data_IF_334774969249
#
_entry.id   IF_334774969249
#
_cell.length_a   1.000
_cell.length_b   1.000
_cell.length_c   1.000
_cell.angle_alpha   90.00
_cell.angle_beta   90.00
_cell.angle_gamma   90.00
#
_symmetry.space_group_name_H-M   'P 1'
#
loop_
_entity.id
_entity.type
_entity.pdbx_description
1 polymer ?
#
# COMPACT_ATOMS: atom_id res chain seq x y z
N UNK A 1 26.47 -6.21 -4.12
CA UNK A 1 26.83 -4.66 -3.85
C UNK A 1 27.27 -3.82 -4.79
N UNK A 2 27.38 -3.96 -6.11
CA UNK A 2 27.46 -3.07 -7.05
C UNK A 2 26.55 -3.61 -7.94
N UNK A 3 25.31 -4.00 -7.69
CA UNK A 3 23.74 -4.43 -8.65
C UNK A 3 23.20 -3.05 -7.95
N UNK A 4 23.30 -3.57 -6.58
CA UNK A 4 22.13 -1.92 -5.62
C UNK A 4 22.12 -0.97 -6.31
N UNK A 5 23.32 -0.25 -6.74
CA UNK A 5 23.33 0.96 -7.33
C UNK A 5 22.85 1.52 -8.79
N UNK A 6 22.34 0.27 -8.96
CA UNK A 6 21.86 0.88 -10.85
C UNK A 6 20.87 1.70 -10.44
N UNK A 7 20.66 2.59 -11.77
CA UNK A 7 20.10 3.80 -12.45
C UNK A 7 18.33 3.12 -11.96
N UNK A 8 18.20 1.93 -12.42
CA UNK A 8 17.05 1.31 -12.49
C UNK A 8 16.75 1.38 -10.86
N UNK A 9 17.57 0.40 -10.34
CA UNK A 9 17.38 0.10 -8.75
C UNK A 9 16.76 1.44 -7.85
N UNK A 10 17.91 2.75 -7.83
CA UNK A 10 17.07 3.77 -7.64
C UNK A 10 16.26 4.36 -7.86
N UNK A 11 16.00 4.30 -9.08
CA UNK A 11 14.15 4.54 -9.45
C UNK A 11 13.11 3.54 -8.70
N UNK A 12 13.33 2.11 -8.63
CA UNK A 12 12.64 1.66 -7.82
C UNK A 12 12.71 1.91 -6.39
N UNK A 13 13.56 1.70 -6.00
CA UNK A 13 13.99 2.44 -4.31
C UNK A 13 12.87 4.20 -3.95
N UNK A 14 13.37 4.38 -4.97
CA UNK A 14 12.29 6.08 -4.69
C UNK A 14 11.50 5.81 -4.46
N UNK A 15 10.93 4.96 -5.99
CA UNK A 15 9.13 4.62 -5.62
C UNK A 15 9.07 3.90 -4.94
N UNK A 16 9.54 2.89 -4.07
CA UNK A 16 9.16 2.48 -2.95
C UNK A 16 9.39 3.00 -1.84
N UNK A 17 9.89 3.84 -1.76
CA UNK A 17 9.96 4.42 -0.57
C UNK A 17 9.11 5.70 -0.58
N UNK A 18 8.23 6.18 -1.41
CA UNK A 18 7.26 7.14 -2.08
C UNK A 18 6.26 6.50 -1.71
N UNK A 19 5.78 5.26 -2.19
CA UNK A 19 4.72 4.11 -2.09
C UNK A 19 4.47 3.72 -0.82
N UNK A 20 5.65 3.35 0.07
CA UNK A 20 5.57 3.42 1.53
C UNK A 20 5.10 4.52 2.35
N UNK A 21 5.85 5.71 1.93
CA UNK A 21 5.02 6.78 2.37
C UNK A 21 3.61 7.72 2.13
N UNK A 22 3.12 6.91 1.36
CA UNK A 22 1.84 6.76 1.13
C UNK A 22 0.80 6.08 1.48
N UNK A 23 1.29 5.01 1.07
CA UNK A 23 0.14 3.70 1.67
C UNK A 23 0.62 3.53 2.98
N UNK A 24 1.55 3.80 3.62
CA UNK A 24 2.04 3.83 5.34
C UNK A 24 0.94 4.78 5.80
N UNK A 25 0.31 5.42 5.28
CA UNK A 25 -1.00 6.14 6.19
C UNK A 25 -1.55 5.43 6.84
N UNK A 26 -2.59 4.54 6.22
CA UNK A 26 -3.38 4.12 7.30
C UNK A 26 -2.95 3.17 8.11
N UNK A 27 -1.31 2.80 8.24
CA UNK A 27 -0.74 2.11 9.05
C UNK A 27 -0.54 2.86 10.08
N UNK A 28 0.24 4.41 9.82
CA UNK A 28 0.73 5.17 10.99
C UNK A 28 -0.85 5.83 11.80
N UNK A 29 -1.95 6.09 10.78
CA UNK A 29 -3.18 6.56 11.27
C UNK A 29 -3.25 5.64 12.23
N UNK A 30 -4.06 4.65 12.25
CA UNK A 30 -3.82 3.18 13.06
C UNK A 30 -3.18 3.03 14.41
N UNK A 31 -1.93 3.13 14.17
CA UNK A 31 -0.89 3.16 15.22
C UNK A 31 -0.88 4.63 15.94
N UNK A 32 -1.19 5.41 16.02
CA UNK A 32 -1.38 6.79 16.45
C UNK A 32 -2.55 6.72 17.09
N UNK A 33 -4.07 6.26 16.92
CA UNK A 33 -5.02 6.16 17.21
C UNK A 33 -5.02 5.20 18.34
N UNK A 34 -4.50 4.17 18.11
CA UNK A 34 -4.54 3.45 19.14
C UNK A 34 -3.87 3.63 20.20
N UNK A 35 -2.12 4.09 19.86
CA UNK A 35 -1.72 4.49 21.24
C UNK A 35 -2.10 5.17 21.92
N UNK A 36 -3.19 6.46 21.64
CA UNK A 36 -3.73 7.28 22.57
C UNK A 36 -4.87 6.48 23.23
N UNK A 37 -5.26 5.05 23.12
CA UNK A 37 -5.89 4.28 24.02
C UNK A 37 -4.91 3.75 25.14
N UNK A 38 -3.78 4.05 24.88
CA UNK A 38 -2.18 3.53 26.30
C UNK A 38 -2.80 4.84 27.04
N UNK A 39 -2.51 4.41 28.51
CA UNK A 39 -2.28 5.55 30.06
C UNK A 39 -1.14 6.64 29.28
N UNK A 40 -1.38 7.95 29.66
CA UNK A 40 -1.11 9.07 28.80
C UNK A 40 0.78 8.95 29.08
N UNK A 41 1.64 8.64 30.14
CA UNK A 41 2.72 8.46 30.46
C UNK A 41 3.52 7.56 29.33
N UNK A 42 2.69 6.66 29.04
CA UNK A 42 3.40 5.26 28.13
C UNK A 42 3.15 5.16 26.28
N UNK A 43 1.82 6.50 26.13
CA UNK A 43 1.87 6.61 24.76
C UNK A 43 3.14 6.41 23.69
N UNK A 44 3.88 7.49 24.23
CA UNK A 44 5.41 7.65 23.32
C UNK A 44 6.12 6.28 23.35
N UNK A 45 5.96 5.59 24.41
CA UNK A 45 6.50 3.99 23.77
C UNK A 45 5.93 3.30 23.72
N UNK A 46 4.64 2.96 23.98
CA UNK A 46 4.05 2.40 22.91
C UNK A 46 3.60 2.37 21.03
N UNK A 47 3.98 3.67 20.86
CA UNK A 47 4.56 3.59 19.63
C UNK A 47 5.30 3.75 19.34
N UNK A 48 6.30 4.20 20.08
CA UNK A 48 8.22 3.62 19.11
C UNK A 48 8.23 1.92 19.38
N UNK A 49 7.57 1.23 20.21
CA UNK A 49 7.91 -0.09 20.26
C UNK A 49 7.22 -0.90 18.86
N UNK A 50 5.31 -0.46 18.91
CA UNK A 50 4.81 -0.09 18.39
C UNK A 50 5.38 -0.21 16.52
N UNK A 51 5.84 0.67 16.05
CA UNK A 51 6.50 1.07 14.85
C UNK A 51 7.70 0.08 14.88
N UNK A 52 8.35 -0.05 15.90
CA UNK A 52 9.90 -0.72 15.74
C UNK A 52 9.20 -2.51 15.30
N UNK A 53 8.34 -2.67 16.05
CA UNK A 53 8.29 -4.04 15.73
C UNK A 53 7.56 -4.38 14.61
N UNK A 54 6.33 -2.94 14.41
CA UNK A 54 5.75 -3.71 13.01
C UNK A 54 7.30 -3.37 11.57
N UNK A 55 7.83 -2.81 11.78
CA UNK A 55 8.54 -2.81 10.37
C UNK A 55 9.92 -4.05 10.61
N UNK A 56 9.97 -4.37 11.49
CA UNK A 56 10.74 -5.94 11.90
C UNK A 56 9.69 -7.22 11.13
N UNK A 57 8.69 -7.19 11.54
CA UNK A 57 7.91 -7.86 11.29
C UNK A 57 7.28 -7.73 9.43
N UNK A 58 7.57 -6.44 9.08
CA UNK A 58 7.33 -6.69 7.66
C UNK A 58 8.56 -6.66 6.63
N UNK A 59 9.95 -7.21 7.74
CA UNK A 59 10.85 -7.47 6.73
C UNK A 59 11.09 -9.00 6.67
N UNK A 60 10.73 -9.34 7.69
CA UNK A 60 10.11 -10.98 8.46
C UNK A 60 9.16 -11.36 7.38
N UNK A 61 8.52 -10.84 7.28
CA UNK A 61 6.96 -11.32 6.41
C UNK A 61 7.85 -11.23 5.08
N UNK A 62 8.06 -10.23 4.48
CA UNK A 62 8.70 -9.58 2.94
C UNK A 62 9.99 -10.98 2.73
N UNK A 63 10.62 -11.41 3.49
CA UNK A 63 11.69 -12.15 3.74
C UNK A 63 11.19 -14.15 3.09
N UNK A 64 10.10 -14.02 4.71
CA UNK A 64 9.14 -15.24 4.29
C UNK A 64 8.05 -15.21 3.02
N UNK A 65 7.74 -14.14 2.38
CA UNK A 65 6.90 -13.80 1.17
C UNK A 65 7.62 -14.91 -0.29
N UNK A 66 8.87 -13.68 0.02
CA UNK A 66 9.80 -14.23 -1.43
C UNK A 66 10.47 -15.66 -1.11
N UNK A 67 10.75 -16.00 0.32
CA UNK A 67 11.19 -17.41 -0.16
C UNK A 67 9.65 -18.56 0.15
N UNK A 68 8.61 -18.35 0.14
CA UNK A 68 7.29 -18.87 0.05
C UNK A 68 7.32 -18.90 -1.63
N UNK A 69 7.43 -17.71 -2.38
CA UNK A 69 7.29 -17.74 -3.60
C UNK A 69 8.23 -19.00 -4.76
N UNK A 70 9.17 -18.41 -4.11
CA UNK A 70 10.62 -19.62 -4.33
C UNK A 70 10.57 -20.57 -4.81
N UNK A 71 10.15 -21.22 -3.34
CA UNK A 71 9.44 -22.78 -2.94
C UNK A 71 8.73 -23.59 -3.59
N UNK A 72 7.38 -22.61 -3.69
CA UNK A 72 6.29 -23.23 -4.21
C UNK A 72 6.12 -22.06 -5.84
N UNK A 73 7.67 -22.40 -6.49
CA UNK A 73 7.44 -22.28 -8.12
C UNK A 73 6.58 -23.13 -8.67
N UNK A 74 6.52 -24.24 -8.71
CA UNK A 74 6.51 -25.57 -9.27
C UNK A 74 4.59 -25.01 -9.28
N UNK A 75 3.71 -25.15 -10.33
CA UNK A 75 2.41 -25.32 -10.20
C UNK A 75 1.46 -26.77 -9.98
N UNK A 76 0.70 -26.53 -9.03
CA UNK A 76 -0.18 -26.82 -7.65
C UNK A 76 -1.07 -27.66 -8.93
N UNK A 77 -1.81 -26.73 -10.16
CA UNK A 77 -2.58 -27.22 -10.82
C UNK A 77 -2.27 -26.80 -11.86
N UNK A 78 -1.87 -27.40 -13.48
CA UNK A 78 -2.33 -26.72 -14.94
C UNK A 78 -3.97 -27.29 -15.33
N UNK A 79 -4.63 -25.47 -15.99
CA UNK A 79 -5.85 -25.33 -16.04
C UNK A 79 -5.15 -25.58 -17.84
N UNK A 80 -6.32 -26.60 -18.60
CA UNK A 80 -6.19 -27.03 -19.52
C UNK A 80 -7.87 -27.17 -20.42
N UNK A 81 -8.64 -25.90 -20.08
CA UNK A 81 -9.92 -25.24 -20.46
C UNK A 81 -9.87 -24.88 -21.21
N UNK A 82 -9.43 -25.46 -22.32
CA UNK A 82 -9.30 -25.04 -24.49
C UNK A 82 -10.41 -23.99 -24.22
N UNK A 83 -10.00 -22.72 -24.71
CA UNK A 83 -10.20 -21.63 -24.76
C UNK A 83 -11.42 -20.78 -23.83
N UNK A 84 -10.86 -21.25 -22.76
CA UNK A 84 -11.87 -20.62 -21.48
C UNK A 84 -10.67 -19.93 -20.64
N UNK A 85 -10.37 -21.04 -20.11
CA UNK A 85 -9.02 -20.92 -18.66
C UNK A 85 -8.06 -21.74 -19.06
N UNK A 86 -6.67 -21.46 -19.83
CA UNK A 86 -5.77 -22.24 -19.39
C UNK A 86 -4.21 -21.31 -18.68
N UNK A 87 -3.41 -22.46 -18.20
CA UNK A 87 -2.41 -21.89 -17.50
C UNK A 87 -2.36 -22.88 -16.22
N UNK A 88 -0.73 -22.37 -15.95
CA UNK A 88 -0.31 -23.14 -14.53
C UNK A 88 -0.73 -21.52 -13.71
N UNK A 89 -1.47 -22.41 -12.40
CA UNK A 89 -1.51 -22.20 -10.72
C UNK A 89 -0.42 -22.50 -9.86
N UNK A 90 -0.02 -21.87 -9.24
CA UNK A 90 1.56 -22.15 -8.89
C UNK A 90 1.06 -20.82 -7.09
N UNK A 91 2.12 -21.03 -6.00
CA UNK A 91 1.65 -19.80 -5.37
C UNK A 91 1.78 -19.06 -4.88
N UNK A 92 2.81 -18.51 -6.04
CA UNK A 92 2.67 -17.04 -6.40
C UNK A 92 1.37 -16.35 -7.06
N UNK A 93 0.66 -16.81 -8.03
CA UNK A 93 -0.23 -16.96 -8.56
C UNK A 93 -1.61 -16.79 -7.94
N UNK A 94 -1.42 -17.95 -6.83
CA UNK A 94 -2.74 -17.90 -5.62
C UNK A 94 -2.33 -16.22 -5.13
N UNK A 95 -1.35 -16.09 -4.45
CA UNK A 95 -1.06 -15.07 -3.63
C UNK A 95 -1.38 -13.58 -4.38
N UNK A 96 -0.78 -13.53 -5.43
CA UNK A 96 -1.16 -12.34 -6.35
C UNK A 96 -2.48 -12.39 -6.84
N UNK A 97 -3.70 -12.87 -6.74
CA UNK A 97 -5.07 -12.95 -7.17
C UNK A 97 -5.36 -12.30 -6.20
N UNK A 98 -5.30 -13.15 -4.97
CA UNK A 98 -6.19 -13.16 -3.84
C UNK A 98 -5.53 -11.54 -3.27
N UNK A 99 -4.21 -11.20 -3.43
CA UNK A 99 -4.06 -10.18 -2.64
C UNK A 99 -4.48 -9.17 -3.55
N UNK A 100 -3.91 -8.97 -5.20
CA UNK A 100 -5.13 -8.33 -5.99
C UNK A 100 -6.40 -7.64 -6.23
N UNK A 101 -7.06 -8.89 -6.12
CA UNK A 101 -8.82 -8.42 -5.55
C UNK A 101 -8.96 -8.12 -3.89
N UNK A 102 -8.04 -8.66 -2.83
CA UNK A 102 -8.19 -7.44 -1.49
C UNK A 102 -8.35 -6.46 -1.76
N UNK A 103 -6.53 -5.65 -2.04
CA UNK A 103 -6.08 -4.79 -2.50
C UNK A 103 -6.94 -4.03 -3.21
N UNK A 104 -7.76 -3.97 -4.20
CA UNK A 104 -8.90 -3.68 -5.08
C UNK A 104 -9.91 -3.33 -4.39
N UNK A 105 -10.80 -4.76 -3.68
CA UNK A 105 -11.81 -4.25 -2.91
C UNK A 105 -11.66 -3.32 -1.81
N UNK A 106 -10.51 -3.41 -0.96
CA UNK A 106 -10.46 -2.56 -0.07
C UNK A 106 -10.53 -1.03 -0.12
N UNK A 107 -9.43 -0.60 -1.81
CA UNK A 107 -9.10 0.68 -2.26
C UNK A 107 -10.53 1.46 -2.77
N UNK A 108 -11.25 -0.01 -3.21
CA UNK A 108 -13.08 0.51 -4.14
C UNK A 108 -13.48 0.79 -2.42
N UNK A 109 -13.76 0.22 -1.70
CA UNK A 109 -14.54 0.47 -0.34
C UNK A 109 -14.39 1.59 0.44
N UNK A 110 -13.13 2.06 0.52
CA UNK A 110 -12.44 2.61 1.40
C UNK A 110 -12.90 4.39 0.48
N UNK A 111 -12.48 4.70 -0.78
CA UNK A 111 -13.25 5.91 -1.18
C UNK A 111 -14.55 5.54 -1.61
N UNK A 112 -15.37 4.77 -1.79
CA UNK A 112 -16.60 4.94 -1.43
C UNK A 112 -17.40 5.69 0.02
N UNK A 113 -16.67 4.76 1.28
CA UNK A 113 -16.82 5.36 2.48
C UNK A 113 -16.33 6.94 2.33
N UNK A 114 -15.23 7.43 1.80
CA UNK A 114 -14.91 8.84 1.89
C UNK A 114 -15.83 9.57 1.03
N UNK A 115 -16.52 9.23 -0.02
CA UNK A 115 -17.68 9.17 -0.64
C UNK A 115 -18.88 10.10 0.12
N UNK A 116 -19.39 8.67 0.88
CA UNK A 116 -20.46 8.57 1.37
C UNK A 116 -21.00 9.21 2.48
N UNK A 117 -19.58 9.45 3.53
CA UNK A 117 -19.15 10.46 4.72
C UNK A 117 -19.72 11.98 4.41
N UNK A 118 -20.66 12.45 4.75
CA UNK A 118 -21.34 13.75 4.81
C UNK A 118 -21.48 13.31 6.05
N UNK A 119 -20.58 14.01 7.27
CA UNK A 119 -20.89 14.04 8.58
C UNK A 119 -20.13 12.53 9.12
N UNK A 120 -19.08 11.85 9.81
CA UNK A 120 -19.15 11.57 11.08
C UNK A 120 -18.34 11.53 11.53
N UNK A 121 -18.09 12.55 12.83
CA UNK A 121 -16.60 12.69 13.64
C UNK A 121 -17.78 11.35 14.55
N UNK A 122 -16.77 10.60 15.37
CA UNK A 122 -16.75 9.56 15.75
C UNK A 122 -16.27 9.97 16.63
N UNK A 123 -16.89 9.91 17.94
CA UNK A 123 -16.58 10.40 19.52
C UNK A 123 -15.97 9.55 19.70
N UNK A 124 -14.74 10.00 20.38
CA UNK A 124 -13.58 8.90 21.48
C UNK A 124 -14.33 9.26 22.60
N UNK A 125 -15.30 8.57 22.89
CA UNK A 125 -16.54 8.21 24.36
C UNK A 125 -15.55 7.13 24.70
N UNK A 126 -14.97 7.65 26.09
CA UNK A 126 -14.30 6.68 27.10
C UNK A 126 -14.18 5.60 27.22
N UNK A 127 -13.28 4.30 27.25
CA UNK A 127 -13.32 3.20 27.53
C UNK A 127 -12.03 2.97 27.67
N UNK A 128 -11.79 2.77 29.01
CA UNK A 128 -10.70 2.63 30.27
C UNK A 128 -9.42 1.79 29.30
N UNK A 129 -8.28 2.46 29.51
CA UNK A 129 -6.74 1.96 29.92
C UNK A 129 -6.79 0.71 29.45
N UNK A 130 -6.90 0.29 28.16
CA UNK A 130 -5.95 -1.07 27.51
C UNK A 130 -4.62 -0.78 28.33
N UNK A 131 -4.04 -1.99 29.17
CA UNK A 131 -2.77 -2.47 29.07
C UNK A 131 -1.71 -1.67 27.77
N UNK A 132 -0.30 -1.10 28.04
CA UNK A 132 0.07 -0.99 27.42
C UNK A 132 0.79 -2.32 26.01
N UNK A 133 0.72 -3.14 26.90
CA UNK A 133 1.55 -4.53 26.42
C UNK A 133 -0.08 -4.87 25.31
N UNK A 134 -1.44 -4.74 25.63
CA UNK A 134 -2.26 -5.14 25.20
C UNK A 134 -2.28 -4.36 23.89
N UNK A 135 -2.26 -2.74 23.93
CA UNK A 135 -2.45 -1.78 22.66
C UNK A 135 -1.22 -2.44 21.53
N UNK A 136 -0.31 -2.72 22.15
CA UNK A 136 1.26 -2.84 21.22
C UNK A 136 0.99 -4.02 20.23
N UNK A 137 0.35 -4.99 21.35
CA UNK A 137 0.02 -6.12 20.52
C UNK A 137 -0.87 -5.81 19.63
N UNK A 138 -1.93 -5.34 19.51
CA UNK A 138 -3.16 -4.99 18.64
C UNK A 138 -2.81 -4.17 17.68
N UNK A 139 -2.11 -3.26 18.08
CA UNK A 139 -0.92 -2.29 16.83
C UNK A 139 0.01 -3.03 16.07
N UNK A 140 0.56 -4.34 16.60
CA UNK A 140 1.32 -5.19 15.63
C UNK A 140 -0.03 -5.98 15.09
N UNK A 141 -0.46 -6.27 15.72
CA UNK A 141 -1.55 -7.76 14.37
C UNK A 141 -2.19 -6.83 13.20
N UNK A 142 -2.83 -5.69 13.97
CA UNK A 142 -3.32 -4.92 12.35
C UNK A 142 -1.98 -4.25 11.38
N UNK A 143 -1.35 -4.00 12.14
CA UNK A 143 -0.17 -3.79 10.73
C UNK A 143 0.32 -5.20 10.05
N UNK A 144 0.52 -6.55 10.68
CA UNK A 144 0.51 -7.58 10.54
C UNK A 144 -0.06 -7.77 9.12
N UNK A 145 -1.49 -7.37 9.39
CA UNK A 145 -2.62 -7.08 8.09
C UNK A 145 -3.03 -6.56 7.13
N UNK A 146 -2.83 -5.23 7.53
CA UNK A 146 -2.00 -4.04 6.45
C UNK A 146 -0.64 -4.50 6.08
N UNK A 147 0.30 -5.11 6.35
CA UNK A 147 1.43 -4.75 5.90
C UNK A 147 1.49 -6.04 4.09
N UNK A 148 0.77 -6.74 4.86
CA UNK A 148 0.56 -7.99 3.33
C UNK A 148 0.20 -7.36 1.92
N UNK A 149 -0.81 -6.17 1.60
CA UNK A 149 -1.02 -5.05 0.83
C UNK A 149 0.35 -4.56 0.41
N UNK A 150 0.80 -3.84 1.67
CA UNK A 150 2.66 -2.80 1.04
C UNK A 150 3.69 -3.61 1.01
N UNK A 151 2.78 -5.50 1.38
CA UNK A 151 4.50 -6.23 0.72
C UNK A 151 4.09 -6.46 -0.46
N UNK A 152 2.71 -7.38 -1.20
CA UNK A 152 2.67 -7.27 -1.98
C UNK A 152 2.76 -6.23 -3.60
N UNK A 153 2.16 -5.04 -2.99
CA UNK A 153 2.37 -3.94 -3.67
C UNK A 153 3.96 -3.79 -3.88
N UNK A 154 4.88 -4.45 -2.96
CA UNK A 154 6.21 -3.60 -3.32
C UNK A 154 7.22 -5.14 -4.48
N UNK A 155 6.18 -6.54 -4.44
CA UNK A 155 6.93 -7.18 -5.17
C UNK A 155 6.16 -6.91 -6.60
N UNK A 156 5.39 -6.23 -6.42
CA UNK A 156 5.28 -5.89 -8.13
C UNK A 156 5.77 -4.89 -8.63
N UNK A 157 6.86 -4.25 -8.04
CA UNK A 157 7.45 -3.39 -8.71
C UNK A 157 9.33 -3.40 -8.70
N UNK A 158 9.88 -5.09 -7.94
CA UNK A 158 11.19 -5.56 -7.55
C UNK A 158 11.16 -6.58 -7.01
N UNK A 159 12.16 -7.60 -7.27
CA UNK A 159 12.00 -9.18 -7.02
C UNK A 159 13.27 -8.43 -5.93
N UNK A 160 13.93 -7.63 -6.00
CA UNK A 160 15.65 -7.17 -5.23
C UNK A 160 15.11 -7.03 -3.84
N UNK A 161 15.07 -7.95 -3.15
CA UNK A 161 14.95 -8.34 -1.54
C UNK A 161 15.54 -7.22 -1.05
N UNK A 162 17.12 -6.71 -1.14
CA UNK A 162 17.60 -6.03 -0.60
C UNK A 162 16.89 -3.54 -0.72
N UNK A 163 16.58 -4.24 -1.81
CA UNK A 163 16.02 -2.63 -2.54
C UNK A 163 14.61 -2.70 -1.62
N UNK A 164 13.90 -3.73 -1.48
CA UNK A 164 12.42 -4.06 -0.99
C UNK A 164 12.86 -3.98 0.80
N UNK A 165 13.65 -4.38 1.28
CA UNK A 165 14.24 -4.43 3.07
C UNK A 165 15.21 -2.81 3.19
N UNK A 166 15.44 -2.19 2.19
CA UNK A 166 16.14 -0.69 2.62
C UNK A 166 14.74 0.06 2.28
N UNK A 167 13.85 -0.14 1.02
CA UNK A 167 13.11 1.12 1.44
C UNK A 167 11.88 0.85 2.88
N UNK A 168 11.51 -0.20 3.33
CA UNK A 168 10.74 -0.88 4.65
C UNK A 168 11.87 -0.38 5.53
N UNK A 169 12.71 -0.14 5.67
CA UNK A 169 13.70 0.26 6.62
C UNK A 169 13.34 1.52 6.96
N UNK A 170 14.03 2.53 5.88
CA UNK A 170 14.16 3.97 5.17
C UNK A 170 12.62 4.65 5.50
N UNK A 171 11.47 3.57 5.30
CA UNK A 171 9.96 4.61 5.82
C UNK A 171 10.06 4.51 7.47
N UNK A 172 10.35 2.99 7.60
CA UNK A 172 9.95 3.10 9.08
C UNK A 172 11.16 3.97 9.82
N UNK A 173 12.00 4.70 9.41
CA UNK A 173 13.02 5.35 10.30
C UNK A 173 12.34 6.62 10.09
N UNK A 174 11.41 6.99 8.51
CA UNK A 174 10.57 8.40 8.73
C UNK A 174 9.59 8.05 9.54
N UNK A 175 8.94 7.34 9.68
CA UNK A 175 7.61 7.31 10.71
C UNK A 175 8.21 7.22 11.78
N UNK A 176 8.95 6.61 12.82
CA UNK A 176 9.79 7.06 14.04
C UNK A 176 10.04 8.78 14.38
N UNK A 177 10.45 8.96 12.74
CA UNK A 177 11.54 10.67 13.06
C UNK A 177 9.77 11.57 13.13
N UNK A 178 9.10 11.39 11.85
CA UNK A 178 7.83 12.44 11.62
C UNK A 178 6.80 11.59 11.77
N UNK A 179 6.25 10.76 12.51
CA UNK A 179 5.05 9.88 13.29
C UNK A 179 4.13 11.54 13.46
N UNK A 180 4.28 12.34 14.69
CA UNK A 180 3.92 13.37 14.82
C UNK A 180 3.39 14.60 13.62
N UNK A 181 4.29 14.61 13.05
CA UNK A 181 4.29 15.97 12.35
C UNK A 181 3.05 15.46 10.90
N UNK A 182 3.53 13.60 10.62
CA UNK A 182 2.63 13.11 9.14
C UNK A 182 1.46 13.48 9.60
N UNK A 183 0.89 12.51 10.98
CA UNK A 183 -0.51 12.60 11.60
C UNK A 183 -1.18 14.11 11.03
N UNK A 184 -0.72 15.02 11.97
CA UNK A 184 -1.20 15.84 11.73
C UNK A 184 -1.75 16.55 10.26
N UNK A 185 -0.25 16.06 9.39
CA UNK A 185 -0.75 16.77 8.29
C UNK A 185 -1.53 16.10 6.98
N UNK A 186 -1.72 14.70 7.29
CA UNK A 186 -2.58 13.92 6.45
C UNK A 186 -3.89 14.00 7.33
N UNK A 187 -4.16 14.63 8.79
CA UNK A 187 -5.56 14.77 8.98
C UNK A 187 -6.19 16.63 8.62
N UNK A 188 -5.29 16.93 7.81
CA UNK A 188 -5.23 18.27 7.63
C UNK A 188 -5.81 18.07 5.94
N UNK A 189 -4.94 16.80 5.17
CA UNK A 189 -5.12 16.93 4.07
C UNK A 189 -5.77 15.73 3.58
N UNK A 190 -6.47 15.21 3.79
CA UNK A 190 -7.59 14.15 3.19
C UNK A 190 -7.44 13.51 1.74
N UNK A 191 -6.94 14.89 0.78
CA UNK A 191 -7.12 14.69 -0.58
C UNK A 191 -5.61 13.73 -0.89
N UNK A 192 -4.44 13.45 0.16
CA UNK A 192 -3.48 12.94 -0.15
C UNK A 192 -3.86 11.47 -0.02
N UNK A 193 -4.57 10.94 0.80
CA UNK A 193 -5.16 9.82 1.68
C UNK A 193 -6.08 8.93 0.45
N UNK A 194 -6.76 9.99 -0.74
CA UNK A 194 -7.78 9.35 -1.62
C UNK A 194 -6.90 9.27 -2.61
N UNK A 195 -5.75 9.61 -2.44
CA UNK A 195 -4.27 9.51 -3.70
C UNK A 195 -3.99 7.93 -3.75
N UNK A 196 -3.71 7.95 -2.63
CA UNK A 196 -2.98 6.34 -1.86
C UNK A 196 -3.96 5.46 -2.08
N UNK A 197 -5.24 5.55 -2.19
CA UNK A 197 -5.96 4.40 -2.58
C UNK A 197 -6.35 4.08 -3.88
N UNK A 198 -6.08 5.39 -4.75
CA UNK A 198 -6.05 5.05 -5.90
C UNK A 198 -4.43 4.58 -6.72
N UNK A 199 -3.55 5.08 -5.68
CA UNK A 199 -2.32 4.37 -6.73
C UNK A 199 -2.86 2.63 -5.60
N UNK A 200 -3.44 2.28 -4.35
CA UNK A 200 -3.13 1.19 -4.11
C UNK A 200 -4.33 0.50 -5.48
N UNK A 201 -5.44 0.87 -5.78
CA UNK A 201 -6.28 0.30 -7.08
C UNK A 201 -5.51 -0.09 -8.05
N UNK A 202 -4.30 0.80 -8.60
CA UNK A 202 -3.56 0.47 -9.96
C UNK A 202 -2.79 -0.64 -10.04
N UNK A 203 -1.86 -0.54 -8.21
CA UNK A 203 -1.35 -1.90 -7.65
C UNK A 203 -2.00 -3.11 -7.80
N UNK A 204 -2.98 -3.33 -7.41
CA UNK A 204 -3.87 -4.31 -7.34
C UNK A 204 -4.12 -4.62 -8.43
N UNK A 205 -4.45 -4.12 -9.43
CA UNK A 205 -4.59 -3.90 -11.31
C UNK A 205 -3.61 -4.71 -11.95
N UNK A 206 -1.93 -4.17 -11.69
CA UNK A 206 -0.69 -4.97 -11.97
C UNK A 206 -0.70 -6.39 -10.62
N UNK A 207 -1.02 -6.70 -9.99
CA UNK A 207 -0.84 -7.85 -9.07
C UNK A 207 -1.88 -8.59 -9.99
N UNK A 208 -3.14 -8.67 -10.36
CA UNK A 208 -4.05 -9.21 -11.40
C UNK A 208 -3.23 -9.87 -12.53
N UNK A 209 -2.15 -8.46 -12.97
CA UNK A 209 -2.05 -9.01 -14.26
C UNK A 209 -0.42 -9.88 -13.88
N UNK A 210 0.61 -9.60 -13.01
CA UNK A 210 1.45 -10.59 -12.51
C UNK A 210 1.00 -11.82 -12.05
N UNK A 211 0.30 -12.07 -11.37
CA UNK A 211 -0.47 -13.63 -11.45
C UNK A 211 -1.15 -14.07 -12.80
N UNK A 212 -1.00 -13.44 -13.75
CA UNK A 212 -1.54 -14.65 -15.05
C UNK A 212 -0.09 -14.91 -15.63
N UNK A 213 1.44 -14.23 -15.31
CA UNK A 213 2.35 -14.60 -16.21
C UNK A 213 3.17 -15.72 -14.79
N UNK A 214 2.90 -15.37 -13.15
CA UNK A 214 3.49 -15.83 -11.95
C UNK A 214 3.98 -17.08 -12.41
N UNK A 215 3.37 -18.78 -12.97
CA UNK A 215 3.88 -19.47 -13.08
C UNK A 215 4.66 -20.26 -14.15
N UNK A 216 4.25 -19.36 -15.44
CA UNK A 216 5.24 -19.23 -16.72
C UNK A 216 7.03 -18.45 -16.31
N UNK A 217 6.64 -17.49 -15.78
CA UNK A 217 8.14 -16.87 -15.30
C UNK A 217 8.94 -17.59 -14.24
N UNK A 218 7.95 -18.15 -13.15
CA UNK A 218 8.77 -19.24 -12.34
C UNK A 218 8.94 -20.55 -13.18
N UNK A 219 8.73 -21.01 -13.94
CA UNK A 219 9.04 -22.69 -15.02
C UNK A 219 9.71 -22.09 -15.72
N UNK A 220 10.08 -21.11 -16.53
CA UNK A 220 10.29 -20.19 -17.45
C UNK A 220 9.83 -21.19 -18.73
N UNK A 221 8.29 -21.21 -18.77
CA UNK A 221 7.26 -21.83 -19.60
C UNK A 221 6.14 -21.35 -19.71
N UNK A 222 6.51 -20.29 -21.19
CA UNK A 222 5.31 -19.47 -21.70
C UNK A 222 4.01 -20.19 -21.71
N UNK A 223 3.82 -21.68 -21.87
CA UNK A 223 2.93 -22.30 -21.64
C UNK A 223 2.09 -22.42 -20.30
N UNK A 224 2.56 -22.09 -19.42
CA UNK A 224 1.86 -22.08 -17.99
C UNK A 224 1.17 -20.35 -17.85
N UNK A 225 1.45 -19.32 -18.73
CA UNK A 225 0.83 -18.42 -18.55
C UNK A 225 -0.68 -18.04 -18.42
N UNK A 226 -1.48 -18.09 -17.54
CA UNK A 226 -2.45 -17.82 -17.89
C UNK A 226 -3.63 -16.84 -18.56
N UNK A 227 -4.51 -17.59 -19.39
CA UNK A 227 -5.02 -17.27 -20.77
C UNK A 227 -6.70 -17.17 -20.37
N UNK A 228 -7.22 -16.25 -20.77
CA UNK A 228 -8.91 -16.18 -19.94
C UNK A 228 -8.81 -15.46 -22.04
N UNK A 229 -10.59 -16.22 -21.68
CA UNK A 229 -10.60 -16.89 -23.15
C UNK A 229 -9.58 -16.78 -24.64
N UNK A 230 -8.59 -17.09 -24.35
CA UNK A 230 -7.32 -17.70 -25.41
C UNK A 230 -6.24 -16.05 -24.99
N UNK A 231 -6.73 -15.31 -24.45
CA UNK A 231 -6.23 -14.32 -24.46
C UNK A 231 -4.79 -14.00 -23.09
N UNK A 232 -3.60 -14.16 -22.81
CA UNK A 232 -2.79 -14.27 -22.12
C UNK A 232 -3.41 -12.74 -20.88
N UNK A 233 -3.26 -13.06 -19.40
CA UNK A 233 -2.96 -11.87 -18.71
C UNK A 233 -1.71 -11.21 -19.17
N UNK A 234 -1.20 -10.09 -19.29
CA UNK A 234 -0.07 -9.67 -19.15
C UNK A 234 -0.12 -8.65 -18.47
N UNK A 235 1.14 -8.61 -17.03
CA UNK A 235 1.60 -7.39 -16.39
C UNK A 235 1.17 -6.12 -17.18
N UNK A 236 0.98 -4.92 -16.82
CA UNK A 236 1.30 -3.77 -16.48
C UNK A 236 2.70 -3.60 -16.65
N UNK A 237 3.67 -2.76 -17.42
CA UNK A 237 5.07 -2.54 -17.41
C UNK A 237 5.46 -1.48 -16.23
N UNK A 238 6.61 -1.81 -15.71
CA UNK A 238 6.86 -0.44 -15.00
C UNK A 238 6.71 1.18 -15.07
N UNK A 239 7.26 1.01 -16.56
CA UNK A 239 7.19 2.38 -16.95
C UNK A 239 5.56 2.90 -16.64
N UNK A 240 4.72 2.03 -17.48
CA UNK A 240 3.56 2.08 -17.47
C UNK A 240 3.19 2.41 -16.20
N UNK A 241 3.77 1.97 -15.10
CA UNK A 241 3.42 2.35 -13.84
C UNK A 241 3.50 3.31 -13.18
N UNK A 242 5.27 3.58 -13.61
CA UNK A 242 5.54 5.04 -12.62
C UNK A 242 5.03 6.18 -13.39
N UNK A 243 4.73 6.06 -14.80
CA UNK A 243 3.84 7.11 -15.46
C UNK A 243 2.70 7.64 -14.88
N UNK A 244 1.75 6.51 -14.66
CA UNK A 244 0.39 6.39 -14.26
C UNK A 244 0.56 7.14 -12.65
N UNK A 245 1.17 7.05 -11.86
CA UNK A 245 1.71 7.37 -10.43
C UNK A 245 1.77 8.75 -10.60
N UNK A 246 2.59 9.00 -11.28
CA UNK A 246 3.14 10.22 -11.90
C UNK A 246 2.38 11.71 -12.37
N UNK A 247 1.24 11.17 -13.35
CA UNK A 247 0.37 11.88 -13.59
C UNK A 247 -0.73 11.61 -12.54
N UNK A 248 -1.23 11.01 -11.97
CA UNK A 248 -1.95 10.94 -11.10
C UNK A 248 -1.81 12.28 -9.83
N UNK A 249 -0.17 12.11 -9.52
CA UNK A 249 0.06 13.45 -8.61
C UNK A 249 -0.03 14.62 -9.41
N UNK A 250 0.13 14.70 -11.23
CA UNK A 250 -0.02 15.69 -11.31
C UNK A 250 -1.30 16.48 -11.56
N UNK A 251 -2.14 15.31 -11.64
CA UNK A 251 -3.84 15.82 -11.85
C UNK A 251 -4.19 16.24 -10.71
N UNK A 252 -3.45 15.88 -9.48
CA UNK A 252 -4.13 16.31 -8.26
C UNK A 252 -3.66 17.40 -7.85
N UNK A 253 -2.59 17.86 -8.28
CA UNK A 253 -1.65 19.16 -7.98
C UNK A 253 -2.58 20.35 -8.51
N UNK A 254 -2.65 19.86 -10.01
CA UNK A 254 -3.52 21.16 -10.28
C UNK A 254 -4.70 20.97 -9.94
N UNK A 255 -5.80 19.89 -9.68
CA UNK A 255 -6.75 20.43 -9.38
C UNK A 255 -7.07 20.93 -7.49
N UNK A 256 -6.10 20.56 -6.50
CA UNK A 256 -5.42 21.25 -5.35
C UNK A 256 -5.37 22.58 -5.66
N UNK A 257 -4.24 22.98 -6.98
CA UNK A 257 -4.06 24.46 -7.10
C UNK A 257 -5.55 25.28 -7.75
N UNK A 258 -6.46 24.35 -8.41
CA UNK A 258 -7.46 25.09 -9.03
C UNK A 258 -8.51 25.23 -7.84
N UNK A 259 -8.95 24.43 -6.74
CA UNK A 259 -9.98 24.34 -5.88
C UNK A 259 -9.23 25.26 -4.59
N UNK A 260 -8.14 25.80 -4.52
CA UNK A 260 -7.56 26.64 -3.47
C UNK A 260 -8.12 28.53 -3.89
N UNK A 261 -7.80 28.63 -5.33
CA UNK A 261 -8.19 29.31 -6.02
C UNK A 261 -9.45 29.64 -6.13
N UNK A 262 -10.26 28.78 -6.33
CA UNK A 262 -12.13 28.88 -6.28
C UNK A 262 -12.55 29.40 -5.37
N UNK A 263 -11.89 28.74 -3.82
CA UNK A 263 -11.98 28.96 -3.08
C UNK A 263 -11.70 30.37 -2.05
N UNK A 264 -10.54 30.69 -2.88
CA UNK A 264 -10.00 32.21 -2.98
C UNK A 264 -11.10 33.10 -3.13
N UNK A 265 -11.32 33.40 -4.27
CA UNK A 265 -12.50 33.57 -4.95
C UNK A 265 -13.64 33.90 -4.32
N UNK A 266 -14.49 32.82 -4.10
CA UNK A 266 -15.79 32.73 -3.13
C UNK A 266 -15.74 33.27 -1.79
N UNK A 267 -14.60 33.37 -1.30
CA UNK A 267 -14.23 34.55 -0.01
C UNK A 267 -14.18 35.75 -0.44
N UNK A 268 -13.81 36.31 -1.35
CA UNK A 268 -13.67 37.51 -1.83
C UNK A 268 -14.91 38.21 -1.85
N UNK A 269 -15.83 37.07 -3.06
CA UNK A 269 -17.42 37.53 -3.30
C UNK A 269 -18.14 37.63 -1.69
N UNK A 270 -18.05 36.72 -0.46
CA UNK A 270 -18.91 36.75 0.50
C UNK A 270 -18.55 37.37 1.45
N UNK A 271 -17.35 38.17 1.52
CA UNK A 271 -16.56 39.06 1.80
C UNK A 271 -17.12 40.59 1.54
N UNK A 272 -17.11 40.88 0.16
CA UNK A 272 -17.74 41.78 -0.33
C UNK A 272 -19.12 42.29 -0.95
N UNK A 273 -19.99 41.35 -0.04
CA UNK A 273 -21.50 41.39 0.11
C UNK A 273 -21.90 41.86 1.20
N UNK A 274 -21.14 42.15 2.40
CA UNK A 274 -21.36 42.52 3.44
C UNK A 274 -21.33 44.24 3.86
N UNK A 275 -20.44 44.54 3.39
CA UNK A 275 -20.61 46.15 3.26
C UNK A 275 -21.89 47.00 2.05
#
# INVERSE_FOLDING_TARGET
>A
MADLLTIENLGNLLMLCFLQAVLGFDNLLYISIESQRAPVAQQRAVRFWGIIIAVALRVVLLFVMISLIDKLAEPFVVLNWVGILEGGVNFATCVFILGGVFIIYTAVKEISHMLSVEHLHTDVEGKSGKSAAKVVMLIVFMNLIFSFDSVLSALAITDVFAVLAIAIILSGVAMLVLADSVTRFLEKNRMYEVLGLFILLIVGVVLLGEAGQAAAHAMHDDALALKFFGYEVVPMSKTTFYFSVIVLFAVEIIQSGYTRKLNAERRAQQGGARH
#
